data_IF_362890593019
#
_entry.id   IF_362890593019
#
_cell.length_a   1.000
_cell.length_b   1.000
_cell.length_c   1.000
_cell.angle_alpha   90.00
_cell.angle_beta   90.00
_cell.angle_gamma   90.00
#
_symmetry.space_group_name_H-M   'P 1'
#
loop_
_entity.id
_entity.type
_entity.pdbx_description
1 polymer ?
#
# COMPACT_ATOMS: atom_id res chain seq x y z
N UNK A 1 -8.11 -26.82 -3.33
CA UNK A 1 -8.18 -25.87 -2.18
C UNK A 1 -9.16 -24.54 -2.71
N UNK A 2 -9.72 -23.86 -1.72
CA UNK A 2 -10.70 -23.07 -1.80
C UNK A 2 -10.07 -21.66 -0.70
N UNK A 3 -9.62 -20.86 -1.56
CA UNK A 3 -9.01 -19.80 -0.69
C UNK A 3 -10.37 -18.19 -0.78
N UNK A 4 -10.48 -17.38 0.10
CA UNK A 4 -11.53 -16.66 0.10
C UNK A 4 -11.01 -14.98 0.16
N UNK A 5 -10.45 -14.39 -0.60
CA UNK A 5 -9.65 -12.88 -0.33
C UNK A 5 -11.04 -12.08 -0.03
N UNK A 6 -10.60 -11.20 0.98
CA UNK A 6 -11.95 -9.67 1.07
C UNK A 6 -11.07 -8.70 1.60
N UNK A 7 -11.53 -7.83 0.04
CA UNK A 7 -10.58 -6.73 0.12
C UNK A 7 -12.05 -5.66 -0.21
N UNK A 8 -11.80 -4.35 -0.10
CA UNK A 8 -12.50 -2.92 -0.40
C UNK A 8 -12.71 -2.83 -2.01
N UNK A 9 -11.72 -3.51 -2.93
CA UNK A 9 -11.61 -3.24 -4.61
C UNK A 9 -11.34 -4.47 -4.78
N UNK A 10 -11.48 -4.58 -5.93
CA UNK A 10 -10.52 -5.29 -6.58
C UNK A 10 -10.12 -4.35 -8.14
N UNK A 11 -8.88 -5.18 -8.76
CA UNK A 11 -8.34 -4.55 -9.78
C UNK A 11 -8.71 -2.93 -9.85
N UNK A 12 -8.41 -2.09 -8.53
CA UNK A 12 -8.67 -0.55 -8.53
C UNK A 12 -8.07 -0.09 -7.19
N UNK A 13 -6.67 0.58 -7.67
CA UNK A 13 -5.77 1.38 -7.24
C UNK A 13 -4.57 -0.21 -6.28
N UNK A 14 -3.60 0.34 -5.73
CA UNK A 14 -2.69 -0.74 -5.75
C UNK A 14 -3.08 -2.02 -4.49
N UNK A 15 -4.20 -1.78 -3.69
CA UNK A 15 -4.33 -3.16 -2.96
C UNK A 15 -5.25 -4.40 -3.77
N UNK A 16 -6.19 -3.33 -4.70
CA UNK A 16 -7.18 -3.87 -5.59
C UNK A 16 -6.17 -5.04 -6.50
N UNK A 17 -5.42 -4.12 -7.20
CA UNK A 17 -4.35 -4.86 -8.00
C UNK A 17 -3.52 -5.85 -7.14
N UNK A 18 -2.67 -5.89 -6.34
CA UNK A 18 -2.65 -6.81 -5.50
C UNK A 18 -3.50 -8.11 -5.49
N UNK A 19 -4.59 -8.21 -4.54
CA UNK A 19 -5.78 -8.85 -4.71
C UNK A 19 -5.85 -9.87 -6.11
N UNK A 20 -6.15 -8.47 -7.31
CA UNK A 20 -6.72 -9.89 -8.67
C UNK A 20 -4.89 -10.39 -9.17
N UNK A 21 -3.21 -9.78 -8.94
CA UNK A 21 -3.00 -10.78 -8.85
C UNK A 21 -2.44 -12.06 -8.15
N UNK A 22 -2.75 -11.90 -6.82
CA UNK A 22 -2.72 -12.70 -5.85
C UNK A 22 -3.50 -14.07 -6.57
N UNK A 23 -4.98 -13.55 -6.85
CA UNK A 23 -5.89 -14.35 -7.37
C UNK A 23 -5.35 -15.29 -8.56
N UNK A 24 -4.97 -14.22 -9.20
CA UNK A 24 -4.17 -15.13 -10.89
C UNK A 24 -3.26 -16.30 -10.39
N UNK A 25 -2.66 -15.85 -9.88
CA UNK A 25 -1.21 -16.63 -9.14
C UNK A 25 -1.83 -17.98 -8.30
N UNK A 26 -2.54 -17.75 -7.89
CA UNK A 26 -3.39 -18.88 -6.97
C UNK A 26 -4.02 -19.92 -7.98
N UNK A 27 -4.89 -19.14 -8.83
CA UNK A 27 -5.77 -20.05 -9.93
C UNK A 27 -4.71 -20.52 -10.83
N UNK A 28 -3.54 -20.22 -11.37
CA UNK A 28 -2.43 -20.69 -12.35
C UNK A 28 -2.01 -22.00 -11.65
N UNK A 29 -2.09 -21.90 -10.01
CA UNK A 29 -1.26 -22.98 -9.19
C UNK A 29 -2.54 -23.93 -8.66
N UNK A 30 -3.46 -23.80 -9.22
CA UNK A 30 -4.34 -24.88 -8.74
C UNK A 30 -4.95 -24.98 -7.51
N UNK A 31 -4.95 -23.47 -7.16
CA UNK A 31 -5.82 -23.37 -5.98
C UNK A 31 -6.90 -22.33 -6.04
N UNK A 32 -8.24 -22.63 -6.10
CA UNK A 32 -9.65 -21.91 -6.20
C UNK A 32 -10.03 -20.74 -5.53
N UNK A 33 -9.21 -19.61 -5.82
CA UNK A 33 -9.06 -17.82 -5.75
C UNK A 33 -10.47 -17.07 -6.09
N UNK A 34 -11.12 -17.16 -4.87
CA UNK A 34 -12.79 -16.18 -4.42
C UNK A 34 -12.04 -15.11 -3.92
N UNK A 35 -13.00 -13.82 -4.71
CA UNK A 35 -12.77 -12.72 -3.90
C UNK A 35 -14.14 -11.98 -3.58
N UNK A 36 -14.02 -11.66 -2.12
CA UNK A 36 -15.38 -10.53 -1.67
C UNK A 36 -14.94 -9.07 -1.98
N UNK A 37 -15.82 -8.58 -2.69
CA UNK A 37 -15.31 -7.12 -2.59
C UNK A 37 -16.52 -5.84 -2.62
N UNK A 38 -16.25 -4.71 -2.46
CA UNK A 38 -17.32 -4.12 -2.72
C UNK A 38 -17.47 -3.14 -3.57
N UNK A 39 -15.84 -2.80 -4.65
CA UNK A 39 -15.87 -1.84 -5.89
C UNK A 39 -14.79 -2.75 -6.71
N UNK A 40 -14.70 -2.42 -7.98
CA UNK A 40 -14.07 -3.22 -9.25
C UNK A 40 -13.94 -1.98 -10.25
N UNK A 41 -13.15 -2.12 -10.86
CA UNK A 41 -13.14 -1.14 -12.03
C UNK A 41 -12.93 -2.55 -13.19
N UNK A 42 -13.09 -3.40 -12.98
CA UNK A 42 -13.24 -4.26 -13.60
C UNK A 42 -14.63 -4.98 -13.82
N UNK A 43 -14.78 -4.77 -15.12
CA UNK A 43 -16.43 -5.45 -15.43
C UNK A 43 -16.63 -6.55 -15.15
N UNK A 44 -15.49 -7.56 -14.94
CA UNK A 44 -16.08 -9.10 -14.71
C UNK A 44 -14.51 -9.61 -13.63
N UNK A 45 -15.40 -10.15 -12.46
CA UNK A 45 -14.33 -10.27 -11.08
C UNK A 45 -14.65 -12.07 -11.39
N UNK A 46 -13.57 -12.59 -11.86
CA UNK A 46 -13.44 -14.40 -11.83
C UNK A 46 -14.02 -14.45 -10.27
N UNK A 47 -14.95 -15.68 -9.59
CA UNK A 47 -14.84 -16.05 -9.14
C UNK A 47 -15.54 -14.96 -7.81
N UNK A 48 -16.04 -14.36 -7.76
CA UNK A 48 -16.20 -12.61 -7.75
C UNK A 48 -17.86 -12.60 -6.47
N UNK A 49 -17.72 -12.48 -5.21
CA UNK A 49 -18.60 -11.80 -4.54
C UNK A 49 -18.83 -10.62 -4.27
N UNK A 50 -19.40 -9.67 -4.83
CA UNK A 50 -20.04 -8.23 -4.61
C UNK A 50 -20.69 -8.11 -3.32
N UNK A 51 -20.27 -7.28 -2.57
CA UNK A 51 -20.81 -6.93 -1.22
C UNK A 51 -20.81 -5.43 -1.23
N UNK A 52 -22.36 -5.42 -1.14
CA UNK A 52 -23.54 -4.06 -0.70
C UNK A 52 -23.39 -3.20 -1.87
N UNK A 53 -24.36 -1.93 -1.76
CA UNK A 53 -24.54 -1.32 -3.09
C UNK A 53 -23.24 -0.02 -2.26
N UNK A 54 -23.64 0.94 -3.84
CA UNK A 54 -22.88 2.54 -2.83
C UNK A 54 -24.06 3.09 -1.89
N UNK A 55 -25.15 2.99 -1.88
CA UNK A 55 -26.32 3.54 -0.64
C UNK A 55 -25.58 3.29 0.50
N UNK A 56 -25.42 1.89 0.71
CA UNK A 56 -25.02 1.56 1.68
C UNK A 56 -23.44 1.45 2.74
N UNK A 57 -22.81 1.77 1.31
CA UNK A 57 -21.49 2.23 2.19
C UNK A 57 -21.56 3.49 2.16
N UNK A 58 -22.49 4.38 1.52
CA UNK A 58 -22.70 5.87 1.91
C UNK A 58 -23.52 5.90 3.50
N UNK A 59 -24.36 5.43 3.90
CA UNK A 59 -24.89 4.81 5.10
C UNK A 59 -24.46 5.00 6.17
N UNK A 60 -22.77 3.69 5.60
CA UNK A 60 -22.13 3.04 6.80
C UNK A 60 -20.82 4.77 7.04
N UNK A 61 -20.43 5.04 5.53
CA UNK A 61 -19.49 6.49 5.93
C UNK A 61 -19.88 7.77 6.45
N UNK A 62 -21.62 7.48 6.98
CA UNK A 62 -21.89 9.02 7.61
C UNK A 62 -22.17 8.13 9.44
N UNK A 63 -22.35 7.01 9.25
CA UNK A 63 -22.52 6.21 11.07
C UNK A 63 -21.19 6.22 11.57
N UNK A 64 -19.93 6.03 10.71
CA UNK A 64 -18.79 6.18 11.23
C UNK A 64 -18.40 7.30 11.53
N UNK A 65 -18.76 8.05 10.31
CA UNK A 65 -18.41 9.98 11.14
C UNK A 65 -18.47 10.17 12.10
N UNK A 66 -19.62 10.39 12.40
CA UNK A 66 -20.89 10.30 13.38
C UNK A 66 -21.06 9.73 14.64
N UNK A 67 -20.36 8.55 14.31
CA UNK A 67 -20.02 7.75 15.80
C UNK A 67 -18.46 7.74 15.71
N UNK A 68 -17.71 7.51 15.29
CA UNK A 68 -16.31 7.62 15.27
C UNK A 68 -15.83 6.18 15.34
N UNK A 69 -16.52 4.85 14.46
CA UNK A 69 -16.10 4.22 14.54
C UNK A 69 -16.41 3.52 13.10
N UNK A 70 -14.70 3.29 12.28
CA UNK A 70 -15.18 2.85 11.53
C UNK A 70 -15.29 1.14 10.98
N UNK A 71 -15.93 0.73 10.31
CA UNK A 71 -16.35 -1.13 10.29
C UNK A 71 -16.77 -1.91 11.09
N UNK A 72 -18.06 -0.63 11.55
CA UNK A 72 -18.89 -1.93 12.49
C UNK A 72 -20.43 -1.41 12.11
N UNK A 73 -20.35 -1.22 11.01
CA UNK A 73 -22.01 -1.34 10.61
C UNK A 73 -22.09 -1.97 9.35
N UNK A 74 -22.65 -2.05 8.27
CA UNK A 74 -22.90 -2.67 7.09
C UNK A 74 -23.40 -4.22 7.65
N UNK A 75 -24.05 -4.35 8.91
CA UNK A 75 -24.57 -6.18 9.52
C UNK A 75 -24.81 -6.92 8.35
N UNK A 76 -26.46 -5.79 7.82
CA UNK A 76 -26.88 -7.13 6.48
C UNK A 76 -25.68 -7.69 5.69
N UNK A 77 -24.78 -6.84 4.65
CA UNK A 77 -23.99 -7.38 3.97
C UNK A 77 -22.92 -8.33 4.21
N UNK A 78 -22.51 -7.74 5.95
CA UNK A 78 -21.45 -8.81 6.23
C UNK A 78 -22.57 -10.22 6.75
N UNK A 79 -23.48 -10.55 7.23
CA UNK A 79 -24.59 -11.64 7.85
C UNK A 79 -24.40 -12.22 6.24
N UNK A 80 -25.08 -11.82 5.03
CA UNK A 80 -24.95 -12.48 3.72
C UNK A 80 -23.65 -12.72 3.56
N UNK A 81 -22.64 -12.12 3.65
CA UNK A 81 -20.99 -12.56 3.24
C UNK A 81 -20.89 -14.46 4.22
N UNK A 82 -21.02 -14.04 5.23
CA UNK A 82 -21.42 -15.58 6.31
C UNK A 82 -21.98 -16.18 6.12
N UNK A 83 -22.86 -15.90 5.42
CA UNK A 83 -23.73 -16.81 4.65
C UNK A 83 -23.29 -17.80 3.35
N UNK A 84 -22.27 -16.75 2.49
CA UNK A 84 -21.64 -17.05 1.78
C UNK A 84 -20.68 -17.82 1.74
N UNK A 85 -19.46 -17.66 2.77
CA UNK A 85 -18.55 -18.29 3.29
C UNK A 85 -18.72 -20.03 3.83
N UNK A 86 -20.37 -19.98 4.72
CA UNK A 86 -20.79 -21.22 4.46
C UNK A 86 -20.90 -22.00 3.75
N UNK A 87 -21.45 -21.78 2.57
CA UNK A 87 -21.74 -22.39 1.75
C UNK A 87 -20.64 -22.57 0.77
N UNK A 88 -19.71 -21.69 0.91
CA UNK A 88 -18.37 -21.37 -0.04
C UNK A 88 -17.58 -22.84 0.48
N UNK A 89 -17.62 -22.74 2.03
CA UNK A 89 -16.49 -23.62 2.80
C UNK A 89 -15.12 -23.02 2.52
N UNK A 90 -14.13 -22.14 2.61
CA UNK A 90 -13.01 -22.13 2.58
C UNK A 90 -11.93 -22.93 2.81
N UNK A 91 -11.10 -23.06 2.57
CA UNK A 91 -10.04 -23.73 3.38
C UNK A 91 -9.23 -22.58 3.94
N UNK A 92 -9.42 -21.62 3.55
CA UNK A 92 -8.77 -19.86 3.86
C UNK A 92 -9.22 -19.20 3.98
N UNK A 93 -9.68 -18.09 4.88
CA UNK A 93 -10.45 -16.91 4.35
C UNK A 93 -9.02 -15.48 4.58
N UNK A 94 -8.72 -14.70 3.58
CA UNK A 94 -7.45 -14.07 3.49
C UNK A 94 -8.22 -12.93 3.47
N UNK A 95 -7.67 -11.73 4.73
CA UNK A 95 -7.90 -10.26 4.67
C UNK A 95 -6.78 -9.43 4.41
N UNK A 96 -7.19 -8.15 3.34
CA UNK A 96 -6.40 -7.52 3.08
C UNK A 96 -7.49 -6.18 3.36
N UNK A 97 -7.59 -4.99 2.63
CA UNK A 97 -8.02 -3.88 3.26
C UNK A 97 -9.74 -3.71 3.24
N UNK A 98 -10.17 -4.02 4.50
CA UNK A 98 -11.45 -4.59 5.28
C UNK A 98 -11.96 -3.02 5.46
N UNK A 99 -11.06 -1.77 5.35
CA UNK A 99 -11.92 -0.34 5.96
C UNK A 99 -12.44 0.04 4.27
N UNK A 100 -13.17 0.96 4.17
CA UNK A 100 -13.81 1.60 3.04
C UNK A 100 -15.44 1.31 3.45
N UNK A 101 -16.18 1.39 4.72
CA UNK A 101 -17.55 1.39 5.61
C UNK A 101 -18.40 -0.06 4.69
N UNK A 102 -18.33 -1.14 4.03
CA UNK A 102 -18.60 -2.08 3.40
C UNK A 102 -18.97 -3.10 4.44
N UNK A 103 -18.17 -3.43 5.13
CA UNK A 103 -17.92 -4.91 6.37
C UNK A 103 -18.25 -4.39 7.78
N UNK A 104 -18.88 -5.15 8.46
CA UNK A 104 -18.66 -5.11 10.27
C UNK A 104 -17.29 -6.30 10.16
N UNK A 105 -16.54 -5.68 10.87
CA UNK A 105 -15.16 -6.19 11.24
C UNK A 105 -15.53 -7.60 12.11
N UNK A 106 -15.62 -6.92 13.18
CA UNK A 106 -16.28 -7.57 14.60
C UNK A 106 -17.10 -8.87 14.37
N UNK A 107 -18.19 -8.50 13.50
CA UNK A 107 -18.82 -9.83 13.29
C UNK A 107 -18.29 -10.59 12.63
N UNK A 108 -17.40 -10.52 11.70
CA UNK A 108 -17.19 -11.29 10.69
C UNK A 108 -15.88 -12.38 11.56
N UNK A 109 -14.73 -11.15 12.26
CA UNK A 109 -13.51 -11.96 13.23
C UNK A 109 -14.66 -12.66 14.13
N UNK A 110 -15.50 -12.91 14.85
CA UNK A 110 -16.40 -13.24 15.69
C UNK A 110 -16.66 -14.93 14.81
N UNK A 111 -16.98 -14.77 13.84
CA UNK A 111 -17.26 -16.00 13.25
C UNK A 111 -16.29 -16.61 12.58
N UNK A 112 -15.32 -16.05 11.99
CA UNK A 112 -13.97 -16.84 11.73
C UNK A 112 -13.71 -17.46 13.11
N UNK A 113 -13.15 -17.24 14.06
CA UNK A 113 -13.11 -17.94 15.20
C UNK A 113 -13.93 -18.37 15.35
N UNK A 114 -15.00 -18.55 15.72
CA UNK A 114 -15.82 -19.75 16.55
C UNK A 114 -16.57 -20.80 15.41
N UNK A 115 -15.67 -20.57 14.22
CA UNK A 115 -15.69 -21.73 13.56
C UNK A 115 -14.56 -22.47 12.89
N UNK A 116 -13.73 -21.88 13.45
CA UNK A 116 -12.34 -22.14 13.02
C UNK A 116 -11.54 -22.31 12.04
N UNK A 117 -12.04 -21.23 11.33
CA UNK A 117 -11.47 -20.78 9.97
C UNK A 117 -9.98 -20.25 9.90
N UNK A 118 -9.16 -20.95 9.01
CA UNK A 118 -7.67 -20.84 8.86
C UNK A 118 -8.04 -19.03 7.94
N UNK A 119 -7.11 -17.86 9.31
CA UNK A 119 -7.02 -16.86 8.89
C UNK A 119 -5.83 -16.34 8.25
N UNK A 120 -5.98 -15.50 6.94
CA UNK A 120 -4.77 -14.73 6.59
C UNK A 120 -4.62 -13.17 6.66
N UNK A 121 -3.78 -12.74 7.53
CA UNK A 121 -3.95 -11.08 7.62
C UNK A 121 -2.75 -10.33 6.86
N UNK A 122 -3.10 -9.79 5.88
CA UNK A 122 -2.05 -9.10 5.09
C UNK A 122 -2.01 -7.46 4.99
N UNK A 123 -1.18 -6.81 6.41
CA UNK A 123 -1.01 -5.68 6.51
C UNK A 123 -0.53 -4.73 5.32
N UNK A 124 -1.43 -4.22 4.95
CA UNK A 124 -1.09 -3.10 3.45
C UNK A 124 -0.85 -1.54 4.54
N UNK A 125 -1.68 -1.07 5.68
CA UNK A 125 -1.27 0.00 6.21
C UNK A 125 -1.31 -0.33 7.60
N UNK A 126 -1.04 0.60 8.49
CA UNK A 126 -1.32 0.70 9.86
C UNK A 126 -2.60 0.06 10.49
N UNK A 127 -3.66 0.56 9.56
CA UNK A 127 -5.19 0.48 9.83
C UNK A 127 -5.57 -0.73 11.14
N UNK A 128 -5.10 -2.11 10.97
CA UNK A 128 -5.17 -3.11 11.65
C UNK A 128 -4.52 -3.08 13.15
N UNK A 129 -3.64 -2.49 13.25
CA UNK A 129 -2.95 -2.51 14.44
C UNK A 129 -2.83 -1.19 14.94
N UNK A 130 -3.63 -0.34 14.52
CA UNK A 130 -3.68 0.99 15.40
C UNK A 130 -5.53 1.35 16.01
N UNK A 131 -5.69 2.55 16.42
CA UNK A 131 -7.25 3.11 16.52
C UNK A 131 -7.86 3.55 15.02
N UNK A 132 -7.46 3.40 13.93
CA UNK A 132 -8.42 3.76 12.66
C UNK A 132 -7.51 4.47 11.96
N UNK A 133 -5.83 4.97 12.16
CA UNK A 133 -4.98 5.72 11.65
C UNK A 133 -4.17 4.98 10.17
N UNK A 134 -4.16 5.30 9.01
CA UNK A 134 -3.90 3.87 8.19
C UNK A 134 -1.82 4.35 8.34
N UNK A 135 -1.74 5.45 8.65
CA UNK A 135 0.02 5.59 9.30
C UNK A 135 -0.36 6.64 10.25
N UNK A 136 0.86 6.40 10.99
CA UNK A 136 1.28 7.16 12.27
C UNK A 136 2.43 8.18 12.96
N UNK A 137 3.26 7.93 11.54
CA UNK A 137 4.52 8.52 11.79
C UNK A 137 4.67 9.90 11.51
N UNK A 138 4.27 10.35 10.41
CA UNK A 138 4.37 12.00 9.94
C UNK A 138 3.16 12.78 11.29
N UNK A 139 2.32 11.93 12.28
CA UNK A 139 1.93 12.43 12.99
C UNK A 139 2.74 12.64 14.37
N UNK A 140 3.70 11.73 14.35
CA UNK A 140 4.81 11.45 15.28
C UNK A 140 3.99 10.61 16.55
N UNK A 141 2.97 9.92 16.48
CA UNK A 141 2.25 9.12 17.42
C UNK A 141 2.80 7.64 17.62
N UNK A 142 3.05 7.45 18.96
CA UNK A 142 2.84 6.32 19.11
C UNK A 142 1.77 6.07 20.35
N UNK A 143 0.95 6.23 20.36
CA UNK A 143 -0.28 5.66 21.35
C UNK A 143 -0.74 4.96 20.76
N UNK A 144 -0.67 4.42 19.87
CA UNK A 144 -0.99 2.70 19.28
C UNK A 144 -0.58 1.42 20.14
N UNK A 145 0.85 2.03 20.55
CA UNK A 145 1.84 0.98 21.36
C UNK A 145 1.06 0.80 22.45
N UNK A 146 0.11 1.52 23.01
CA UNK A 146 -0.58 1.32 24.15
C UNK A 146 -2.18 0.86 24.29
N UNK A 147 -2.95 2.66 24.16
CA UNK A 147 -4.15 2.70 24.40
C UNK A 147 -5.10 3.18 22.84
N UNK A 148 -4.29 3.61 22.28
CA UNK A 148 -4.62 4.98 21.77
C UNK A 148 -5.61 6.44 22.02
N UNK A 149 -6.51 6.86 21.42
CA UNK A 149 -7.37 8.20 22.16
C UNK A 149 -6.20 9.42 22.16
N UNK A 150 -7.70 10.20 22.43
CA UNK A 150 -7.08 11.80 21.59
C UNK A 150 -6.31 11.92 20.60
N UNK A 151 -6.71 11.50 19.24
CA UNK A 151 -6.20 11.13 18.43
C UNK A 151 -5.82 12.12 17.07
N UNK A 152 -4.49 12.52 17.29
CA UNK A 152 -4.10 13.44 16.31
C UNK A 152 -4.49 13.68 14.82
N UNK A 153 -5.11 12.29 14.51
CA UNK A 153 -5.49 12.23 12.92
C UNK A 153 -7.00 11.91 13.11
N UNK A 154 -7.73 11.92 13.88
CA UNK A 154 -9.22 11.83 14.21
C UNK A 154 -9.89 12.24 12.93
N UNK A 155 -9.46 13.77 12.38
CA UNK A 155 -10.32 14.42 11.08
C UNK A 155 -9.79 13.85 9.63
N UNK A 156 -8.46 12.86 9.72
CA UNK A 156 -7.60 13.01 8.66
C UNK A 156 -8.09 11.17 7.85
N UNK A 157 -8.10 10.28 8.44
CA UNK A 157 -7.50 8.80 7.58
C UNK A 157 -9.14 8.12 7.63
N UNK A 158 -9.81 8.47 9.00
CA UNK A 158 -11.24 7.68 9.22
C UNK A 158 -11.83 8.37 10.07
N UNK A 159 -12.46 10.03 9.02
CA UNK A 159 -12.86 10.75 10.08
C UNK A 159 -14.03 10.85 10.97
N UNK A 160 -13.53 11.07 12.32
CA UNK A 160 -14.36 11.17 13.58
C UNK A 160 -14.99 12.52 13.98
N UNK A 161 -16.24 12.60 13.50
CA UNK A 161 -16.35 14.53 13.56
C UNK A 161 -16.49 14.83 15.51
N UNK A 162 -17.65 13.68 15.94
CA UNK A 162 -18.51 14.05 17.63
C UNK A 162 -17.57 13.08 18.60
N UNK A 163 -17.01 12.02 17.80
CA UNK A 163 -16.26 11.16 18.89
C UNK A 163 -14.95 10.65 18.91
N UNK A 164 -14.37 10.56 19.71
CA UNK A 164 -12.86 9.42 19.61
C UNK A 164 -13.16 8.36 20.00
N UNK A 165 -13.19 6.96 19.12
CA UNK A 165 -13.40 6.14 20.09
C UNK A 165 -11.97 5.24 19.29
N UNK A 166 -11.12 5.88 19.03
CA UNK A 166 -10.22 5.39 18.75
C UNK A 166 -9.19 4.18 19.63
N UNK A 167 -9.41 4.58 20.69
CA UNK A 167 -8.90 3.39 22.29
C UNK A 167 -9.94 2.16 22.21
N UNK A 168 -11.14 1.92 22.17
CA UNK A 168 -11.98 0.74 21.93
C UNK A 168 -11.71 0.61 20.53
N UNK A 169 -11.44 0.84 19.41
CA UNK A 169 -11.24 0.48 18.30
C UNK A 169 -9.95 -0.68 18.35
N UNK A 170 -9.24 0.21 18.80
CA UNK A 170 -7.71 -0.88 18.95
C UNK A 170 -7.65 -1.88 20.11
N UNK A 171 -8.49 -1.98 21.05
CA UNK A 171 -9.12 -2.86 22.11
C UNK A 171 -10.19 -3.63 21.43
N UNK A 172 -10.76 -3.52 20.87
CA UNK A 172 -12.07 -4.25 20.03
C UNK A 172 -10.86 -5.17 18.88
N UNK A 173 -9.93 -4.52 18.30
CA UNK A 173 -9.18 -5.50 17.67
C UNK A 173 -8.21 -6.30 18.27
N UNK A 174 -7.45 -5.92 19.00
CA UNK A 174 -6.50 -7.30 20.15
C UNK A 174 -7.65 -8.02 20.41
N UNK A 175 -8.93 -7.72 20.87
CA UNK A 175 -9.48 -8.89 21.61
C UNK A 175 -10.01 -9.90 20.55
N UNK A 176 -10.75 -9.40 19.10
CA UNK A 176 -11.37 -10.15 18.24
C UNK A 176 -10.68 -10.69 17.25
N UNK A 177 -9.22 -10.01 17.15
CA UNK A 177 -7.69 -10.96 16.37
C UNK A 177 -7.19 -12.52 17.25
N UNK A 178 -7.16 -11.84 18.49
CA UNK A 178 -6.65 -12.77 19.71
C UNK A 178 -7.61 -14.00 19.71
N UNK A 179 -8.69 -13.79 19.81
CA UNK A 179 -9.68 -15.01 19.34
C UNK A 179 -9.91 -15.84 18.58
N UNK A 180 -8.91 -15.78 17.43
CA UNK A 180 -9.02 -16.43 16.04
C UNK A 180 -7.82 -17.16 16.58
N UNK A 181 -7.88 -18.87 16.33
CA UNK A 181 -6.66 -19.70 16.61
C UNK A 181 -5.76 -20.01 15.37
N UNK A 182 -6.05 -19.93 14.44
CA UNK A 182 -5.80 -20.23 13.45
C UNK A 182 -5.04 -18.58 12.39
N UNK A 183 -4.57 -17.93 13.12
CA UNK A 183 -4.32 -16.85 12.51
C UNK A 183 -2.80 -16.64 12.32
N UNK A 184 -2.63 -16.39 10.39
CA UNK A 184 -1.14 -15.37 10.22
C UNK A 184 -1.03 -14.23 9.80
N UNK A 185 -0.29 -14.11 10.04
CA UNK A 185 -0.25 -12.47 9.76
C UNK A 185 1.14 -12.36 8.62
N UNK A 186 0.85 -11.19 7.44
CA UNK A 186 1.65 -11.04 6.65
C UNK A 186 2.20 -9.47 6.49
N UNK A 187 3.33 -9.14 7.04
CA UNK A 187 3.72 -7.72 6.82
C UNK A 187 3.83 -7.60 5.20
N UNK A 188 3.66 -6.63 4.68
CA UNK A 188 4.13 -6.09 2.86
C UNK A 188 5.60 -5.20 3.15
N UNK A 189 5.94 -5.12 4.08
CA UNK A 189 7.46 -4.48 4.74
C UNK A 189 8.20 -5.46 6.27
N UNK A 190 9.28 -5.06 6.51
CA UNK A 190 9.63 -5.11 8.01
C UNK A 190 9.14 -4.69 8.82
N UNK A 191 9.03 -2.99 8.92
CA UNK A 191 8.64 -2.17 9.19
C UNK A 191 7.06 -2.33 10.28
N UNK A 192 6.10 -2.17 8.85
CA UNK A 192 4.93 -2.67 9.52
C UNK A 192 4.54 -4.23 10.21
N UNK A 193 4.93 -4.94 9.97
CA UNK A 193 5.29 -6.13 10.60
C UNK A 193 5.35 -5.86 12.00
N UNK A 194 6.59 -5.56 12.28
CA UNK A 194 7.09 -5.26 12.90
C UNK A 194 6.32 -4.70 14.37
N UNK A 195 5.86 -3.48 13.90
CA UNK A 195 4.80 -3.14 14.70
C UNK A 195 3.80 -3.41 15.12
N UNK A 196 2.86 -3.90 13.98
CA UNK A 196 1.57 -4.82 14.14
C UNK A 196 1.76 -5.93 15.22
N UNK A 197 3.33 -6.41 15.44
CA UNK A 197 3.60 -7.32 16.52
C UNK A 197 3.44 -6.94 17.92
N UNK A 198 3.79 -5.71 18.21
CA UNK A 198 3.76 -5.26 19.30
C UNK A 198 2.75 -5.14 19.94
N UNK A 199 1.32 -5.53 19.22
CA UNK A 199 0.18 -4.68 19.55
C UNK A 199 -0.47 -5.70 19.93
N UNK A 200 -1.19 -5.70 18.47
CA UNK A 200 -2.62 -6.48 17.35
C UNK A 200 -2.14 -8.35 17.48
N UNK A 201 -1.25 -8.37 16.83
CA UNK A 201 -0.32 -9.66 16.16
C UNK A 201 0.50 -9.89 16.89
N UNK A 202 0.74 -9.53 18.66
CA UNK A 202 1.46 -10.32 19.54
C UNK A 202 1.78 -11.82 19.52
N UNK A 203 2.54 -12.56 19.52
CA UNK A 203 2.83 -13.90 19.34
C UNK A 203 2.32 -14.91 18.19
N UNK A 204 1.59 -14.57 17.22
CA UNK A 204 1.08 -15.02 16.02
C UNK A 204 2.16 -15.37 14.90
N UNK A 205 2.18 -16.14 14.22
CA UNK A 205 2.60 -16.49 13.14
C UNK A 205 2.66 -15.54 11.99
N UNK A 206 3.95 -15.41 11.53
CA UNK A 206 3.89 -14.03 10.92
C UNK A 206 5.25 -14.16 10.08
N UNK A 207 5.01 -13.30 8.51
CA UNK A 207 6.09 -13.42 7.40
C UNK A 207 6.40 -12.02 7.06
N UNK A 208 7.38 -11.66 6.60
CA UNK A 208 7.23 -10.70 5.54
C UNK A 208 7.44 -11.10 4.15
N UNK A 209 6.30 -10.44 3.13
CA UNK A 209 5.97 -10.62 1.98
C UNK A 209 5.98 -9.82 1.16
N UNK A 210 6.84 -8.62 0.71
CA UNK A 210 7.14 -7.81 0.34
C UNK A 210 5.70 -7.94 -0.96
N UNK A 211 5.48 -6.68 -1.06
CA UNK A 211 4.51 -6.32 -2.36
C UNK A 211 5.31 -6.27 -3.75
N UNK A 212 5.07 -6.83 -4.87
CA UNK A 212 5.52 -6.75 -5.95
C UNK A 212 5.65 -6.23 -7.13
N UNK A 213 6.08 -5.85 -7.61
CA UNK A 213 5.61 -5.13 -9.28
C UNK A 213 5.63 -6.23 -10.61
N UNK A 214 5.19 -5.69 -11.77
CA UNK A 214 5.36 -6.56 -12.93
C UNK A 214 6.70 -5.94 -13.81
N UNK A 215 7.65 -6.83 -13.29
CA UNK A 215 8.80 -6.95 -14.15
C UNK A 215 8.92 -6.67 -15.39
N UNK A 216 7.79 -7.31 -16.14
CA UNK A 216 7.52 -7.20 -18.06
C UNK A 216 6.72 -5.74 -18.23
N UNK A 217 6.01 -5.36 -17.46
CA UNK A 217 5.72 -3.80 -17.57
C UNK A 217 6.49 -2.69 -17.36
N UNK A 218 7.06 -2.95 -15.83
CA UNK A 218 8.37 -2.20 -15.36
C UNK A 218 9.46 -2.72 -15.91
N UNK A 219 10.02 -2.10 -17.02
CA UNK A 219 11.27 -2.57 -17.41
C UNK A 219 11.84 -1.12 -17.91
N UNK A 220 13.03 -1.00 -17.95
CA UNK A 220 13.69 0.10 -19.00
C UNK A 220 13.47 0.21 -20.46
N UNK A 221 12.73 1.70 -20.57
CA UNK A 221 12.33 1.60 -22.10
C UNK A 221 13.35 2.53 -22.76
N UNK A 222 13.07 2.97 -23.96
CA UNK A 222 14.17 4.01 -24.37
C UNK A 222 13.33 5.07 -24.36
N UNK A 223 14.36 6.30 -24.93
CA UNK A 223 14.10 7.70 -24.67
C UNK A 223 13.16 8.52 -25.17
N UNK A 224 12.40 7.47 -25.86
CA UNK A 224 11.33 8.26 -26.85
C UNK A 224 10.39 9.51 -25.72
N UNK A 225 9.62 9.47 -24.82
CA UNK A 225 9.76 10.47 -24.25
C UNK A 225 10.24 11.46 -23.77
N UNK A 226 11.84 11.72 -23.16
CA UNK A 226 12.46 12.21 -23.35
C UNK A 226 12.88 13.29 -24.44
N UNK A 227 12.73 12.45 -25.51
CA UNK A 227 12.80 13.37 -27.19
C UNK A 227 11.78 14.07 -27.15
N UNK A 228 10.65 13.45 -26.73
CA UNK A 228 9.64 14.10 -27.20
C UNK A 228 9.35 15.51 -26.72
N UNK A 229 9.91 15.17 -25.18
CA UNK A 229 9.54 16.55 -24.58
C UNK A 229 11.11 17.61 -24.38
N UNK A 230 11.81 17.39 -25.23
CA UNK A 230 12.99 17.83 -25.50
C UNK A 230 13.68 18.35 -24.28
N UNK A 231 13.80 17.43 -24.01
CA UNK A 231 14.70 17.04 -22.31
C UNK A 231 15.81 16.35 -22.18
N UNK A 232 16.54 15.64 -23.89
CA UNK A 232 17.99 15.23 -24.03
C UNK A 232 19.09 15.92 -23.27
N UNK A 233 19.07 17.47 -23.06
CA UNK A 233 20.39 17.65 -22.48
C UNK A 233 19.76 18.33 -21.25
N UNK A 234 18.90 17.89 -20.55
CA UNK A 234 18.66 18.24 -19.48
C UNK A 234 18.69 16.96 -18.29
N UNK A 235 19.13 17.22 -16.75
CA UNK A 235 19.38 16.31 -15.80
C UNK A 235 17.33 16.37 -15.22
N UNK A 236 16.76 15.45 -15.55
CA UNK A 236 15.11 15.14 -15.19
C UNK A 236 15.36 14.64 -13.77
N UNK A 237 14.73 15.00 -13.06
CA UNK A 237 14.50 15.28 -11.16
C UNK A 237 12.78 14.36 -11.54
N UNK A 238 12.64 13.57 -11.00
CA UNK A 238 10.83 12.88 -10.75
C UNK A 238 10.67 12.99 -10.12
N UNK A 239 9.09 13.65 -9.44
CA UNK A 239 8.59 13.48 -8.58
C UNK A 239 6.89 13.22 -8.47
N UNK A 240 6.31 12.66 -7.20
CA UNK A 240 4.77 12.66 -7.35
C UNK A 240 4.05 13.40 -7.17
N UNK A 241 2.92 14.15 -8.06
CA UNK A 241 2.74 15.49 -7.82
C UNK A 241 2.00 15.24 -6.03
N UNK A 242 1.32 14.12 -5.97
CA UNK A 242 0.52 14.22 -4.50
C UNK A 242 1.71 14.47 -3.71
N UNK A 243 2.51 13.92 -3.56
CA UNK A 243 3.43 13.99 -2.47
C UNK A 243 3.99 15.56 -2.43
N UNK A 244 4.75 15.70 -3.73
CA UNK A 244 5.71 17.36 -3.71
C UNK A 244 4.63 18.32 -3.37
N UNK A 245 3.34 18.35 -3.54
CA UNK A 245 2.33 19.50 -3.58
C UNK A 245 1.83 19.34 -2.25
N UNK A 246 2.33 18.59 -1.20
CA UNK A 246 1.52 18.06 -0.08
C UNK A 246 1.95 19.48 0.78
N UNK A 247 1.12 19.93 1.44
CA UNK A 247 1.18 21.00 2.39
C UNK A 247 2.53 20.43 3.39
N UNK A 248 2.65 19.30 3.58
CA UNK A 248 4.24 19.33 4.53
C UNK A 248 5.13 19.08 3.91
N UNK A 249 5.21 19.08 2.56
CA UNK A 249 6.84 19.29 1.53
C UNK A 249 6.72 20.66 0.76
N UNK A 250 5.92 21.90 1.57
CA UNK A 250 6.17 23.23 0.41
C UNK A 250 8.09 24.20 0.49
N UNK A 251 8.29 23.47 2.16
CA UNK A 251 9.72 23.79 1.88
C UNK A 251 10.79 22.85 1.24
N UNK A 252 10.35 21.27 1.05
CA UNK A 252 10.94 20.66 0.23
C UNK A 252 11.10 21.16 -1.33
N UNK A 253 9.72 21.47 -1.79
CA UNK A 253 9.75 21.85 -2.79
C UNK A 253 10.30 23.45 -3.50
N UNK A 254 10.06 24.27 -2.20
CA UNK A 254 10.65 25.55 -2.45
C UNK A 254 12.49 25.70 -2.18
N UNK A 255 12.80 24.57 -1.65
CA UNK A 255 14.06 24.34 -1.52
C UNK A 255 15.05 23.63 -2.99
N UNK A 256 14.35 23.01 -3.08
CA UNK A 256 14.32 22.19 -4.70
C UNK A 256 14.60 22.94 -5.55
N UNK A 257 13.45 23.96 -5.98
CA UNK A 257 13.27 25.16 -7.28
C UNK A 257 14.22 26.17 -7.21
N UNK A 258 14.47 26.65 -5.82
CA UNK A 258 15.86 27.42 -5.65
C UNK A 258 17.34 27.15 -5.99
N UNK A 259 17.44 25.57 -5.69
CA UNK A 259 18.62 25.06 -5.66
C UNK A 259 19.34 24.71 -7.67
N UNK A 260 17.62 23.94 -8.44
CA UNK A 260 18.08 23.47 -9.10
C UNK A 260 19.19 24.05 -10.04
N UNK A 261 20.04 23.74 -10.88
CA UNK A 261 20.71 24.46 -11.75
C UNK A 261 19.98 24.56 -12.87
N UNK A 262 20.57 25.20 -13.94
CA UNK A 262 20.01 25.47 -15.51
C UNK A 262 19.61 24.13 -16.28
N UNK A 263 20.81 23.38 -16.25
CA UNK A 263 20.61 21.85 -16.96
C UNK A 263 18.89 20.80 -16.18
N UNK A 264 18.80 21.27 -14.92
CA UNK A 264 18.37 20.25 -14.05
C UNK A 264 16.37 20.79 -14.03
N UNK A 265 15.82 19.66 -14.21
CA UNK A 265 13.98 20.02 -14.03
C UNK A 265 14.12 19.20 -13.18
N UNK A 266 12.43 19.83 -12.63
CA UNK A 266 12.09 18.80 -11.32
C UNK A 266 10.48 18.39 -12.30
N UNK A 267 10.26 17.46 -12.60
CA UNK A 267 8.82 17.00 -12.98
C UNK A 267 8.40 16.23 -12.10
N UNK A 268 6.80 16.27 -12.27
CA UNK A 268 6.00 15.87 -11.41
C UNK A 268 4.94 15.21 -11.78
N UNK A 269 4.88 14.30 -11.55
CA UNK A 269 3.92 13.28 -12.38
C UNK A 269 2.74 13.06 -11.53
N UNK A 270 1.36 12.81 -12.47
CA UNK A 270 0.22 12.75 -11.21
C UNK A 270 -0.41 13.19 -11.20
N UNK A 271 -0.59 14.47 -11.87
CA UNK A 271 -1.54 15.77 -11.70
C UNK A 271 -3.45 15.28 -12.37
N UNK A 272 -3.69 15.42 -11.56
CA UNK A 272 -5.38 15.10 -11.47
C UNK A 272 -6.06 16.72 -12.21
N UNK A 273 -5.90 17.75 -11.34
CA UNK A 273 -6.35 18.76 -11.70
C UNK A 273 -5.16 19.74 -12.12
N UNK A 274 -5.83 21.14 -12.41
CA UNK A 274 -5.07 22.21 -13.17
C UNK A 274 -4.04 23.17 -11.68
N UNK A 275 -3.17 23.11 -11.93
CA UNK A 275 -2.18 23.69 -10.58
C UNK A 275 -1.53 25.58 -11.21
N UNK A 276 -2.10 25.86 -10.26
CA UNK A 276 -1.97 27.55 -10.65
C UNK A 276 -0.64 27.61 -10.29
N UNK A 277 0.25 27.12 -9.74
CA UNK A 277 1.51 27.31 -9.34
C UNK A 277 2.68 26.99 -10.51
N UNK A 278 3.30 27.97 -10.89
CA UNK A 278 4.35 27.94 -12.20
C UNK A 278 5.78 28.28 -11.46
N UNK A 279 6.89 27.26 -12.16
CA UNK A 279 7.65 28.11 -12.37
C UNK A 279 8.78 27.21 -13.26
N UNK A 280 9.84 27.76 -13.88
CA UNK A 280 10.72 27.75 -15.26
C UNK A 280 10.96 26.06 -15.27
N UNK A 281 11.52 25.57 -13.90
CA UNK A 281 11.79 24.27 -13.73
C UNK A 281 10.91 23.11 -13.31
N UNK A 282 9.99 23.24 -13.55
CA UNK A 282 8.96 22.85 -12.85
C UNK A 282 8.16 22.15 -14.02
N UNK A 283 8.00 21.02 -14.51
CA UNK A 283 6.81 20.24 -15.04
C UNK A 283 5.61 19.81 -14.55
N UNK A 284 4.59 19.72 -15.47
CA UNK A 284 3.79 18.80 -14.54
C UNK A 284 3.19 18.03 -15.68
N UNK A 285 3.26 16.46 -15.35
CA UNK A 285 2.59 15.56 -15.82
C UNK A 285 1.33 14.96 -15.87
N UNK A 286 0.48 14.82 -16.43
CA UNK A 286 -0.91 14.60 -15.99
C UNK A 286 -0.93 13.02 -16.26
N UNK A 287 -2.03 12.87 -14.68
CA UNK A 287 -2.44 11.57 -14.14
C UNK A 287 -2.93 10.81 -15.58
N UNK A 288 -2.35 9.03 -15.63
CA UNK A 288 -2.21 8.11 -16.37
C UNK A 288 -2.74 6.91 -15.47
N UNK A 289 -3.63 6.12 -15.90
CA UNK A 289 -4.15 4.84 -15.39
C UNK A 289 -2.82 3.63 -16.64
N UNK A 290 -2.41 4.28 -17.39
CA UNK A 290 -1.75 3.47 -18.43
C UNK A 290 -0.18 2.72 -17.63
N UNK A 291 -0.30 1.82 -17.21
CA UNK A 291 1.25 1.32 -16.53
C UNK A 291 2.49 1.50 -17.45
N UNK A 292 2.24 0.95 -18.84
CA UNK A 292 3.32 1.18 -19.95
C UNK A 292 3.93 2.33 -19.85
N UNK A 293 2.70 3.48 -20.25
CA UNK A 293 3.40 4.89 -20.09
C UNK A 293 3.75 5.47 -18.81
N UNK A 294 3.28 4.87 -17.65
CA UNK A 294 4.61 4.96 -16.27
C UNK A 294 5.35 4.63 -16.57
N UNK A 295 5.86 3.44 -17.11
CA UNK A 295 7.31 2.77 -16.91
C UNK A 295 7.96 3.92 -18.30
N UNK A 296 7.70 4.57 -19.20
CA UNK A 296 8.09 5.61 -19.83
C UNK A 296 8.80 6.53 -19.26
N UNK A 297 7.30 7.17 -18.18
CA UNK A 297 7.73 8.41 -17.35
C UNK A 297 9.44 8.26 -16.54
N UNK A 298 9.04 6.82 -15.73
CA UNK A 298 10.31 6.39 -15.01
C UNK A 298 11.74 6.29 -15.44
N UNK A 299 11.40 5.66 -17.01
CA UNK A 299 12.56 5.30 -17.33
C UNK A 299 13.38 6.86 -18.36
N UNK A 300 12.23 8.06 -18.26
CA UNK A 300 13.00 9.54 -19.06
C UNK A 300 13.39 9.65 -18.07
N UNK A 301 13.86 9.68 -16.54
CA UNK A 301 14.12 10.55 -15.83
C UNK A 301 15.85 9.91 -15.48
N UNK A 302 16.34 10.94 -14.47
CA UNK A 302 18.08 10.50 -13.99
C UNK A 302 18.11 10.25 -12.85
N UNK A 303 16.91 10.73 -11.68
CA UNK A 303 16.55 10.01 -10.74
C UNK A 303 14.98 10.39 -10.01
N UNK A 304 14.69 9.28 -9.12
CA UNK A 304 13.15 9.73 -8.56
C UNK A 304 13.42 9.88 -7.25
N UNK A 305 13.09 11.08 -6.95
CA UNK A 305 12.97 11.58 -5.70
C UNK A 305 11.54 11.90 -5.10
N UNK A 306 11.52 10.70 -4.05
CA UNK A 306 10.30 10.31 -2.80
C UNK A 306 10.47 11.11 -1.73
N UNK A 307 9.31 12.29 -1.83
CA UNK A 307 9.47 12.86 -0.18
C UNK A 307 7.95 12.85 0.31
N UNK A 308 7.35 11.38 0.63
CA UNK A 308 6.55 10.96 1.31
C UNK A 308 7.15 10.74 2.64
N UNK A 309 6.38 11.14 4.03
CA UNK A 309 7.07 10.84 5.65
C UNK A 309 6.36 9.72 5.92
N UNK A 310 5.46 8.66 4.76
CA UNK A 310 5.06 7.68 5.34
C UNK A 310 4.41 6.98 4.08
N UNK A 311 5.09 5.52 4.36
CA UNK A 311 4.43 4.78 3.00
C UNK A 311 4.72 3.16 4.33
N UNK A 312 3.67 2.31 3.61
CA UNK A 312 3.91 0.63 4.07
C UNK A 312 4.72 0.21 3.71
N UNK A 313 5.15 0.46 2.14
CA UNK A 313 6.23 -0.08 1.07
C UNK A 313 5.90 0.83 -0.04
N UNK A 314 6.45 1.82 -0.66
CA UNK A 314 6.33 2.15 -1.89
C UNK A 314 6.34 1.94 -3.26
N UNK A 315 5.66 1.48 -3.92
CA UNK A 315 5.02 1.12 -5.31
C UNK A 315 5.81 2.21 -5.90
N UNK A 316 6.14 3.31 -6.02
CA UNK A 316 6.59 4.07 -6.90
C UNK A 316 8.66 4.22 -6.76
N UNK A 317 9.00 3.90 -5.89
CA UNK A 317 10.00 3.58 -5.85
C UNK A 317 10.80 2.34 -6.36
N UNK A 318 9.79 1.17 -6.21
CA UNK A 318 9.97 -0.31 -6.83
C UNK A 318 9.82 0.10 -7.72
N UNK A 319 8.82 0.64 -8.76
CA UNK A 319 8.69 0.81 -9.84
C UNK A 319 9.73 2.11 -11.31
N UNK A 320 10.01 2.39 -10.26
CA UNK A 320 11.25 3.31 -10.93
C UNK A 320 12.51 2.99 -11.09
N UNK A 321 13.22 2.03 -10.10
CA UNK A 321 14.07 1.34 -10.58
C UNK A 321 14.10 0.28 -10.57
N UNK A 322 12.71 -0.59 -11.29
CA UNK A 322 12.53 -1.56 -12.12
C UNK A 322 12.49 -0.88 -13.62
N UNK A 323 12.38 0.39 -13.82
CA UNK A 323 12.66 0.81 -15.55
C UNK A 323 14.14 1.35 -15.13
N UNK A 324 14.84 1.26 -14.19
CA UNK A 324 16.64 1.82 -14.07
C UNK A 324 16.96 2.84 -13.70
N UNK A 325 15.83 3.90 -13.15
CA UNK A 325 15.97 4.58 -12.41
C UNK A 325 16.24 4.92 -11.19
N UNK A 326 17.32 5.24 -10.42
CA UNK A 326 17.55 5.54 -9.01
C UNK A 326 16.80 6.19 -8.02
N UNK A 327 16.56 6.57 -7.13
CA UNK A 327 15.33 6.73 -6.09
C UNK A 327 16.60 7.46 -4.62
N UNK A 328 15.74 8.47 -4.67
CA UNK A 328 15.79 8.94 -3.27
C UNK A 328 15.08 9.18 -2.54
N UNK A 329 14.71 8.69 -1.32
CA UNK A 329 13.82 8.64 -0.63
C UNK A 329 13.48 9.06 0.86
N UNK A 330 12.86 9.66 1.49
CA UNK A 330 12.92 9.81 3.11
C UNK A 330 12.90 8.22 3.69
N UNK A 331 13.46 7.81 4.76
CA UNK A 331 13.64 6.57 5.57
C UNK A 331 13.06 6.28 6.47
N UNK A 332 13.13 5.56 7.49
CA UNK A 332 12.37 5.73 8.81
C UNK A 332 11.08 4.69 8.72
N UNK A 333 10.70 4.32 7.80
CA UNK A 333 9.69 3.47 7.22
C UNK A 333 9.71 2.56 6.12
N UNK A 334 7.98 1.85 5.68
CA UNK A 334 8.25 1.02 4.78
C UNK A 334 9.03 1.87 3.27
N UNK A 335 9.66 2.87 2.99
CA UNK A 335 10.07 3.45 2.33
C UNK A 335 11.78 3.37 2.26
N UNK A 336 12.17 2.96 3.50
CA UNK A 336 13.84 2.58 3.53
C UNK A 336 13.85 1.06 3.22
N UNK A 337 13.43 0.44 3.16
CA UNK A 337 13.08 -1.18 2.56
C UNK A 337 13.06 -1.47 1.06
N UNK A 338 12.97 -0.15 0.28
CA UNK A 338 12.68 -0.04 -1.11
C UNK A 338 14.02 0.25 -1.44
N UNK A 339 14.84 0.70 -0.87
CA UNK A 339 16.26 1.03 -1.31
C UNK A 339 17.75 0.46 -0.64
N UNK A 340 18.90 0.33 -1.29
CA UNK A 340 19.83 -0.81 -0.73
C UNK A 340 21.06 0.18 -0.52
N UNK A 341 21.07 1.15 -0.28
CA UNK A 341 22.50 2.50 -0.34
C UNK A 341 23.27 2.40 -1.63
N UNK A 342 23.15 1.02 -2.83
CA UNK A 342 23.51 1.13 -3.73
C UNK A 342 22.75 1.84 -5.04
N UNK A 343 21.87 1.43 -5.45
CA UNK A 343 20.92 2.39 -6.54
C UNK A 343 19.75 2.91 -6.02
N UNK A 344 19.14 2.97 -4.45
CA UNK A 344 18.43 3.83 -4.37
C UNK A 344 18.82 4.48 -2.90
N UNK A 345 18.46 5.62 -2.11
CA UNK A 345 19.27 6.21 -1.26
C UNK A 345 18.14 6.91 0.08
N UNK A 346 18.39 6.80 1.19
CA UNK A 346 17.12 7.48 2.05
C UNK A 346 17.98 7.67 2.88
N UNK A 347 17.31 8.83 3.17
CA UNK A 347 17.53 9.94 4.15
C UNK A 347 16.75 10.69 5.49
N UNK A 348 17.11 11.12 6.30
CA UNK A 348 16.13 11.55 7.59
C UNK A 348 14.87 12.14 7.20
N UNK A 349 13.30 12.04 7.48
CA UNK A 349 12.30 12.54 7.47
C UNK A 349 12.37 13.68 7.28
N UNK A 350 12.16 14.95 6.28
CA UNK A 350 12.27 16.35 6.93
C UNK A 350 12.80 17.04 6.40
N UNK A 351 14.47 16.42 6.45
CA UNK A 351 15.61 16.92 6.25
C UNK A 351 15.45 17.10 3.95
N UNK A 352 15.16 18.30 3.98
CA UNK A 352 15.34 18.35 2.32
C UNK A 352 16.57 19.13 2.14
N UNK A 353 17.40 19.14 2.76
CA UNK A 353 18.94 19.78 2.25
C UNK A 353 19.18 18.39 2.09
N UNK A 354 19.78 17.26 3.29
CA UNK A 354 19.76 15.99 3.11
C UNK A 354 19.36 15.34 1.40
N UNK A 355 18.12 15.26 1.63
CA UNK A 355 17.42 14.90 0.35
C UNK A 355 17.45 15.79 -1.21
N UNK A 356 18.12 16.95 -1.19
CA UNK A 356 18.93 17.43 -2.31
C UNK A 356 20.22 17.19 -2.85
N UNK A 357 20.94 17.14 -1.73
CA UNK A 357 22.40 16.74 -1.37
C UNK A 357 22.28 15.65 -2.22
N UNK A 358 21.62 14.37 -1.59
CA UNK A 358 21.91 13.17 -2.16
C UNK A 358 21.62 13.47 -3.72
N UNK A 359 19.97 13.63 -3.61
CA UNK A 359 19.43 13.82 -5.51
C UNK A 359 20.83 14.11 -6.20
N UNK A 360 21.56 15.39 -5.76
CA UNK A 360 22.59 16.05 -6.85
C UNK A 360 24.01 14.68 -6.68
N UNK A 361 24.16 14.27 -5.87
CA UNK A 361 25.69 13.04 -5.38
C UNK A 361 24.92 12.17 -6.56
N UNK A 362 23.82 11.68 -6.90
CA UNK A 362 22.99 10.28 -7.80
C UNK A 362 22.87 10.89 -9.05
N UNK A 363 22.69 12.31 -9.42
CA UNK A 363 23.24 12.80 -10.61
C UNK A 363 24.65 13.13 -11.13
N UNK A 364 25.38 13.42 -10.19
CA UNK A 364 26.54 13.13 -10.79
C UNK A 364 27.35 11.46 -10.30
N UNK A 365 26.72 10.75 -9.69
CA UNK A 365 27.21 9.50 -9.45
C UNK A 365 26.25 8.60 -10.51
N UNK A 366 25.53 8.57 -11.13
CA UNK A 366 24.37 7.59 -11.14
C UNK A 366 25.07 6.08 -11.01
N UNK A 367 23.96 5.47 -10.35
CA UNK A 367 24.14 4.25 -10.09
C UNK A 367 23.54 3.27 -11.95
N UNK A 368 24.60 2.49 -12.13
CA UNK A 368 23.96 1.58 -13.16
C UNK A 368 22.95 1.40 -13.32
N UNK A 369 21.89 1.53 -14.53
CA UNK A 369 20.41 1.19 -14.81
C UNK A 369 20.18 -0.13 -14.36
N UNK A 370 20.76 -1.48 -15.28
CA UNK A 370 20.94 -2.72 -14.71
C UNK A 370 21.07 -2.96 -13.44
N UNK A 371 22.05 -2.67 -12.66
CA UNK A 371 22.34 -2.76 -10.82
C UNK A 371 20.69 -2.22 -10.30
N UNK A 372 20.08 -0.77 -10.48
CA UNK A 372 18.99 -0.88 -9.96
C UNK A 372 17.65 -2.11 -10.71
N UNK A 373 17.39 -2.07 -11.80
CA UNK A 373 16.63 -3.33 -11.69
C UNK A 373 17.01 -4.55 -11.15
N UNK A 374 18.30 -5.16 -11.25
CA UNK A 374 18.58 -6.39 -10.74
C UNK A 374 17.95 -6.15 -9.27
N UNK A 375 18.43 -5.17 -8.41
CA UNK A 375 18.05 -4.80 -6.97
C UNK A 375 15.90 -5.52 -6.66
N UNK A 376 15.63 -4.83 -7.98
CA UNK A 376 13.90 -5.10 -7.59
C UNK A 376 13.35 -6.30 -8.45
N UNK A 377 14.55 -7.16 -9.28
CA UNK A 377 14.03 -8.65 -9.63
C UNK A 377 14.56 -9.75 -8.28
N UNK A 378 15.02 -8.76 -7.56
CA UNK A 378 15.45 -9.99 -6.25
C UNK A 378 14.30 -10.07 -5.08
N UNK A 379 14.35 -8.51 -4.94
CA UNK A 379 13.38 -8.65 -4.22
C UNK A 379 12.21 -8.15 -4.14
N UNK A 380 11.45 -7.48 -5.25
CA UNK A 380 9.93 -7.32 -5.56
C UNK A 380 9.57 -7.72 -7.08
N UNK A 381 9.97 -9.48 -7.42
CA UNK A 381 9.52 -9.80 -8.27
C UNK A 381 8.17 -10.34 -7.90
N UNK A 382 6.69 -9.94 -8.17
CA UNK A 382 5.76 -10.00 -7.77
C UNK A 382 5.11 -12.00 -7.73
N UNK A 383 5.73 -12.12 -9.18
CA UNK A 383 5.57 -13.66 -9.23
C UNK A 383 6.07 -14.44 -8.11
N UNK A 384 7.69 -13.92 -7.99
CA UNK A 384 8.51 -15.08 -6.91
C UNK A 384 8.12 -14.63 -5.49
N UNK A 385 7.47 -12.79 -5.28
CA UNK A 385 7.22 -12.81 -3.75
C UNK A 385 5.11 -13.61 -3.88
N UNK A 386 4.52 -13.26 -4.62
CA UNK A 386 3.28 -13.65 -4.33
C UNK A 386 3.22 -15.43 -4.22
N UNK A 387 3.72 -15.93 -5.01
CA UNK A 387 3.63 -17.25 -4.66
C UNK A 387 4.24 -18.16 -3.42
N UNK A 388 4.70 -17.15 -2.39
CA UNK A 388 4.95 -17.66 -1.07
C UNK A 388 3.65 -17.33 -0.06
N UNK A 389 2.43 -16.74 -0.51
CA UNK A 389 1.29 -16.70 -0.15
C UNK A 389 0.46 -18.05 -0.34
N UNK A 390 1.20 -18.95 -1.32
CA UNK A 390 0.54 -20.54 -1.46
C UNK A 390 1.09 -21.41 0.09
N UNK A 391 2.50 -21.05 0.23
CA UNK A 391 3.14 -21.96 1.00
C UNK A 391 2.42 -21.68 2.33
N UNK A 392 1.84 -20.19 2.84
CA UNK A 392 0.75 -20.41 3.81
C UNK A 392 -0.41 -20.87 3.98
N UNK A 393 -0.95 -20.78 2.96
CA UNK A 393 -2.36 -21.67 2.64
C UNK A 393 -2.20 -23.13 2.72
N UNK A 394 -1.11 -23.58 1.77
CA UNK A 394 -1.13 -25.37 2.09
C UNK A 394 -0.03 -25.54 3.64
N UNK A 395 0.48 -24.21 4.43
CA UNK A 395 0.81 -24.84 5.97
C UNK A 395 -0.93 -24.88 6.82
N UNK A 396 -1.52 -24.78 6.34
CA UNK A 396 -3.16 -24.76 7.37
C UNK A 396 -3.61 -25.87 7.06
N UNK A 397 -3.46 -26.69 5.55
CA UNK A 397 -3.98 -27.51 5.32
C UNK A 397 -3.37 -29.10 6.36
N UNK A 398 -2.07 -29.09 6.20
CA UNK A 398 -0.67 -29.97 6.64
C UNK A 398 -0.82 -29.96 8.00
N UNK A 399 -1.78 -29.25 8.49
CA UNK A 399 -1.90 -29.28 10.39
C UNK A 399 -3.33 -29.78 10.49
N UNK A 400 -4.27 -29.59 9.75
CA UNK A 400 -5.21 -30.32 9.76
C UNK A 400 -5.38 -32.17 9.46
N UNK A 401 -4.43 -32.46 8.62
CA UNK A 401 -3.98 -33.86 8.30
C UNK A 401 -3.24 -34.67 9.74
N UNK A 402 -2.55 -34.29 10.26
CA UNK A 402 -1.75 -34.20 11.30
C UNK A 402 -2.63 -34.25 12.85
N UNK A 403 -3.81 -33.80 13.04
CA UNK A 403 -4.91 -34.07 14.31
C UNK A 403 -6.03 -34.58 14.02
#
# INVERSE_FOLDING_TARGET
MKVLEINACYYQGSTGTIVSDLQSICNKNGIDCYVAYATSSSREVPLGYKMGSLVQRKIHALLSRIAGKQAYYSFLETFLLLRYIRKLEPDVVHLHNVHNNYLQLNLLLTFLAKNDIATVVTLHDCWFHTGGCFHYTEANCNRWLYDCGNCPKKLKDTPAYFRDCSSQILADRIKYFSAIPRLYTVGVSKWILKDAQQVVFNNRQARVIYNGVDINIFKPRGNGLRISMGWESMEVILGSATKWLSSNNKKTLEYFLNHLSQNQILVLFGVKKEISFAHPKLIYLKYTNDRMHMAEIYSSADVMVNCSFEDSLSFINIESQACGTPVVTYGGTGLEETVDGLCGFSVRPGDYVSLFETTCHVLQHPPASDSCRSWVLKMFDKEKNYIQYLDIYKSFKAIQKSS
#
